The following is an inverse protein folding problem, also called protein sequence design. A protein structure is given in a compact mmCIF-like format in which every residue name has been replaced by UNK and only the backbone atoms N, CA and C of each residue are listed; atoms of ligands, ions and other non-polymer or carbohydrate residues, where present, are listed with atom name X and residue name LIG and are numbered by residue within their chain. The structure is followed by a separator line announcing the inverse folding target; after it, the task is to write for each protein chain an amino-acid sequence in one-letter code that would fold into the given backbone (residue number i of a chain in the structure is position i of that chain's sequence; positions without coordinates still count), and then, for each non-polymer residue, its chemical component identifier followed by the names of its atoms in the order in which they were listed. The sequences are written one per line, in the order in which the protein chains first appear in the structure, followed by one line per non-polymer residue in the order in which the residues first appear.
data_IF_794077844744
#
_entry.id   IF_794077844744
#
_cell.length_a   1.000
_cell.length_b   1.000
_cell.length_c   1.000
_cell.angle_alpha   90.00
_cell.angle_beta   90.00
_cell.angle_gamma   90.00
#
_symmetry.space_group_name_H-M   'P 1'
#
loop_
_entity.id
_entity.type
_entity.pdbx_description
1 polymer ?
#
# COMPACT_ATOMS: atom_id res chain seq x y z
N UNK A 1 -5.34 -24.59 12.88
CA UNK A 1 -5.19 -23.81 14.21
C UNK A 1 -4.95 -22.79 14.00
N UNK A 2 -3.27 -22.54 14.05
CA UNK A 2 -2.24 -21.60 13.61
C UNK A 2 -2.77 -20.61 12.63
N UNK A 3 -2.90 -20.86 11.20
CA UNK A 3 -3.26 -20.26 10.48
C UNK A 3 -4.63 -19.98 10.16
N UNK A 4 -5.49 -21.06 10.93
CA UNK A 4 -7.15 -20.24 10.95
C UNK A 4 -7.25 -19.20 11.97
N UNK A 5 -6.29 -19.23 13.17
CA UNK A 5 -6.46 -18.10 14.01
C UNK A 5 -5.88 -16.76 12.96
N UNK A 6 -4.78 -16.67 12.34
CA UNK A 6 -4.05 -15.85 11.93
C UNK A 6 -5.03 -15.48 10.52
N UNK A 7 -5.67 -16.47 9.99
CA UNK A 7 -6.44 -15.72 8.84
C UNK A 7 -7.65 -15.16 9.65
N UNK A 8 -8.26 -15.14 10.72
CA UNK A 8 -9.29 -14.71 11.46
C UNK A 8 -9.32 -13.15 11.57
N UNK A 9 -7.80 -12.92 12.61
CA UNK A 9 -6.99 -11.98 12.56
C UNK A 9 -7.07 -10.72 11.17
N UNK A 10 -6.62 -11.58 10.37
CA UNK A 10 -6.46 -10.57 8.92
C UNK A 10 -8.33 -10.40 8.74
N UNK A 11 -8.96 -11.07 8.76
CA UNK A 11 -10.44 -11.15 8.21
C UNK A 11 -10.98 -9.43 8.91
N UNK A 12 -10.80 -9.73 10.50
CA UNK A 12 -11.24 -8.71 11.55
C UNK A 12 -10.08 -7.58 11.33
N UNK A 13 -8.77 -7.32 11.26
CA UNK A 13 -8.20 -6.38 10.98
C UNK A 13 -8.70 -5.43 9.80
N UNK A 14 -8.98 -6.19 8.67
CA UNK A 14 -9.71 -5.96 7.29
C UNK A 14 -11.02 -5.27 7.78
N UNK A 15 -11.53 -5.35 8.51
CA UNK A 15 -12.86 -4.74 8.92
C UNK A 15 -13.40 -3.87 9.66
N UNK A 16 -11.94 -3.94 10.93
CA UNK A 16 -11.55 -2.43 12.24
C UNK A 16 -11.01 -1.85 11.13
N UNK A 17 -11.22 -0.17 11.15
CA UNK A 17 -10.97 0.89 10.25
C UNK A 17 -9.98 1.12 11.54
N UNK A 18 -10.11 1.33 12.71
CA UNK A 18 -9.36 2.11 13.89
C UNK A 18 -7.84 1.21 13.68
N UNK A 19 -7.41 -0.23 13.54
CA UNK A 19 -6.40 -0.34 13.50
C UNK A 19 -5.54 -0.02 12.46
N UNK A 20 -4.87 0.38 12.48
CA UNK A 20 -3.77 0.82 11.47
C UNK A 20 -2.69 -0.24 11.11
N UNK A 21 -2.12 -1.02 11.64
CA UNK A 21 -1.56 -2.07 11.47
C UNK A 21 -1.56 -3.52 12.41
N UNK A 22 -1.69 -4.34 11.30
CA UNK A 22 -1.23 -5.81 12.00
C UNK A 22 -0.29 -6.15 12.11
N UNK A 23 -0.12 -7.71 12.60
CA UNK A 23 1.19 -7.86 12.60
C UNK A 23 1.49 -9.56 12.96
N UNK A 24 1.51 -10.54 12.53
CA UNK A 24 1.79 -12.04 13.33
C UNK A 24 2.98 -12.19 12.67
N UNK A 25 3.28 -13.74 13.49
CA UNK A 25 4.84 -14.34 13.54
C UNK A 25 4.51 -15.59 11.94
N UNK A 26 5.88 -15.61 11.71
CA UNK A 26 5.96 -16.44 10.58
C UNK A 26 7.00 -17.09 10.34
N UNK A 27 7.32 -17.33 12.07
CA UNK A 27 8.52 -18.52 12.88
C UNK A 27 8.16 -19.42 11.92
N UNK A 28 8.67 -20.61 11.21
CA UNK A 28 8.60 -21.77 10.90
C UNK A 28 10.35 -22.41 10.24
N UNK A 29 10.38 -23.26 10.58
CA UNK A 29 11.38 -24.00 9.57
C UNK A 29 11.70 -23.64 8.16
N UNK A 30 12.66 -23.13 7.86
CA UNK A 30 13.10 -22.49 6.56
C UNK A 30 12.52 -22.90 4.97
N UNK A 31 12.11 -24.20 4.87
CA UNK A 31 11.71 -24.95 3.99
C UNK A 31 9.96 -25.05 4.13
N UNK A 32 9.73 -24.60 5.03
CA UNK A 32 8.23 -24.30 5.10
C UNK A 32 7.61 -23.29 5.09
N UNK A 33 8.56 -22.15 4.70
CA UNK A 33 7.92 -20.45 5.08
C UNK A 33 7.31 -20.20 3.99
N UNK A 34 7.78 -20.65 2.73
CA UNK A 34 7.24 -19.92 1.57
C UNK A 34 5.51 -20.95 1.58
N UNK A 35 5.20 -21.90 2.07
CA UNK A 35 4.19 -23.05 1.61
C UNK A 35 3.00 -22.44 3.01
N UNK A 36 4.06 -22.31 4.13
CA UNK A 36 2.86 -22.01 5.26
C UNK A 36 2.55 -20.30 4.97
N UNK A 37 3.23 -18.79 3.99
CA UNK A 37 2.68 -17.59 3.59
C UNK A 37 1.16 -18.38 2.41
N UNK A 38 1.64 -18.61 1.72
CA UNK A 38 0.74 -18.82 0.46
C UNK A 38 -0.29 -19.92 1.07
N UNK A 39 0.04 -20.83 1.94
CA UNK A 39 -1.64 -21.02 2.91
C UNK A 39 -2.04 -20.24 3.86
N UNK A 40 -1.49 -19.09 4.39
CA UNK A 40 -2.50 -18.01 5.09
C UNK A 40 -2.98 -16.94 3.99
N UNK A 41 -1.90 -16.66 3.58
CA UNK A 41 -2.79 -15.39 2.70
C UNK A 41 -3.38 -15.38 1.68
N UNK A 42 -3.05 -16.75 0.43
CA UNK A 42 -3.89 -17.17 -0.70
C UNK A 42 -4.51 -18.30 -0.90
N UNK A 43 -5.59 -18.82 0.23
CA UNK A 43 -6.04 -19.62 0.39
C UNK A 43 -6.74 -20.02 -1.27
N UNK A 44 -6.53 -21.21 -1.18
CA UNK A 44 -7.81 -21.17 -2.83
C UNK A 44 -7.61 -20.44 -3.80
N UNK A 45 -9.02 -20.02 -4.24
CA UNK A 45 -8.62 -19.08 -5.44
C UNK A 45 -8.45 -17.63 -4.92
N UNK A 46 -8.13 -17.31 -4.05
CA UNK A 46 -7.33 -16.31 -3.69
C UNK A 46 -6.06 -15.81 -4.16
N UNK A 47 -5.70 -17.03 -4.49
CA UNK A 47 -4.02 -16.65 -5.39
C UNK A 47 -4.35 -16.67 -6.45
N UNK A 48 -5.48 -16.88 -7.52
CA UNK A 48 -5.66 -16.82 -8.76
C UNK A 48 -5.86 -14.74 -8.55
N UNK A 49 -6.73 -14.69 -8.08
CA UNK A 49 -6.88 -13.17 -8.06
C UNK A 49 -5.89 -12.32 -7.61
N UNK A 50 -5.18 -12.75 -6.42
CA UNK A 50 -3.85 -12.15 -6.46
C UNK A 50 -3.19 -12.05 -7.32
N UNK A 51 -2.86 -13.05 -8.38
CA UNK A 51 -1.83 -12.81 -9.67
C UNK A 51 -2.66 -11.87 -11.00
N UNK A 52 -3.88 -12.19 -10.84
CA UNK A 52 -4.78 -11.41 -11.41
C UNK A 52 -4.38 -10.02 -11.49
N UNK A 53 -5.14 -9.20 -10.00
CA UNK A 53 -4.62 -7.78 -9.65
C UNK A 53 -3.13 -7.59 -9.84
N UNK A 54 -2.20 -8.35 -9.65
CA UNK A 54 -0.47 -8.37 -9.88
C UNK A 54 -0.50 -7.84 -11.76
N UNK A 55 -0.82 -8.78 -11.99
CA UNK A 55 -0.79 -8.59 -13.92
C UNK A 55 -1.98 -7.46 -13.96
N UNK A 56 -2.85 -7.10 -13.97
CA UNK A 56 -3.61 -5.51 -14.02
C UNK A 56 -2.78 -4.67 -13.41
N UNK A 57 -2.27 -4.39 -12.38
CA UNK A 57 -1.50 -3.75 -11.58
C UNK A 57 -0.40 -3.37 -12.45
N UNK A 58 0.34 -4.25 -12.87
CA UNK A 58 1.56 -4.12 -13.85
C UNK A 58 1.29 -3.37 -14.90
N UNK A 59 0.03 -3.97 -15.93
CA UNK A 59 -0.13 -3.20 -16.98
C UNK A 59 -0.61 -1.54 -16.73
N UNK A 60 -1.64 -1.52 -16.09
CA UNK A 60 -1.87 -0.15 -15.66
C UNK A 60 -0.80 0.52 -15.40
N UNK A 61 0.16 0.43 -14.35
CA UNK A 61 1.52 1.33 -14.50
C UNK A 61 2.13 1.38 -15.27
N UNK A 62 1.79 0.80 -16.93
CA UNK A 62 2.59 1.36 -18.00
C UNK A 62 1.81 2.08 -18.96
N UNK A 63 0.47 2.75 -18.70
CA UNK A 63 -0.71 3.46 -18.87
C UNK A 63 0.10 4.99 -18.72
N UNK A 64 0.42 5.73 -19.81
CA UNK A 64 0.66 6.97 -19.19
C UNK A 64 -0.25 7.48 -18.72
N UNK A 65 -1.65 7.96 -19.21
CA UNK A 65 -2.79 8.68 -19.11
C UNK A 65 -2.87 7.83 -17.81
N UNK A 66 -2.77 8.80 -16.79
CA UNK A 66 -3.56 8.74 -15.31
C UNK A 66 -5.16 8.52 -15.19
N UNK A 67 -5.90 9.41 -15.95
CA UNK A 67 -7.22 9.02 -15.57
C UNK A 67 -7.79 7.70 -15.80
N UNK A 68 -7.20 6.91 -16.71
CA UNK A 68 -7.48 5.60 -17.45
C UNK A 68 -7.06 4.69 -16.30
N UNK A 69 -5.64 4.87 -15.56
CA UNK A 69 -5.26 4.46 -14.66
C UNK A 69 -6.05 4.30 -13.13
N UNK A 70 -5.88 5.25 -13.04
CA UNK A 70 -6.74 5.87 -11.55
C UNK A 70 -8.29 4.68 -11.77
N UNK A 71 -8.72 5.07 -13.06
CA UNK A 71 -9.96 4.37 -13.21
C UNK A 71 -10.06 2.65 -13.32
N UNK A 72 -8.71 1.92 -13.69
CA UNK A 72 -8.44 0.70 -13.24
C UNK A 72 -8.35 0.37 -11.54
N UNK A 73 -7.39 1.35 -11.21
CA UNK A 73 -7.23 0.87 -9.84
C UNK A 73 -7.99 0.50 -8.96
N UNK A 74 -9.22 1.99 -9.16
CA UNK A 74 -10.20 2.26 -8.62
C UNK A 74 -11.21 0.66 -8.44
N UNK A 75 -11.03 0.08 -10.14
CA UNK A 75 -12.13 -1.21 -10.09
C UNK A 75 -11.08 -2.50 -9.15
N UNK A 76 -10.23 -2.38 -9.41
CA UNK A 76 -9.07 -2.97 -8.26
C UNK A 76 -9.63 -3.36 -6.98
N UNK A 77 -9.92 -2.20 -6.71
CA UNK A 77 -10.56 -1.76 -5.41
C UNK A 77 -9.63 -0.94 -4.28
N UNK A 78 -8.72 -0.06 -4.80
CA UNK A 78 -7.97 1.16 -4.60
C UNK A 78 -9.39 2.03 -3.97
N UNK A 79 -8.92 2.67 -3.10
CA UNK A 79 -9.73 3.64 -2.49
C UNK A 79 -8.76 5.18 -3.25
N UNK A 80 -9.25 6.07 -4.30
CA UNK A 80 -8.61 6.49 -4.95
C UNK A 80 -9.68 7.88 -4.91
N UNK A 81 -9.34 9.06 -4.31
CA UNK A 81 -9.96 10.43 -4.73
C UNK A 81 -10.15 11.28 -5.75
N UNK A 82 -10.64 12.61 -5.54
CA UNK A 82 -10.85 13.20 -7.04
C UNK A 82 -9.77 13.60 -7.36
N UNK A 83 -9.23 13.90 -8.55
CA UNK A 83 -7.98 14.78 -8.80
C UNK A 83 -6.68 14.06 -8.42
N UNK A 84 -6.76 12.55 -8.41
CA UNK A 84 -5.13 11.90 -8.25
C UNK A 84 -4.85 11.86 -9.18
N UNK A 85 -3.15 12.36 -9.44
CA UNK A 85 -2.59 11.92 -10.10
C UNK A 85 -1.80 10.59 -10.22
N UNK A 86 -1.14 9.94 -10.90
CA UNK A 86 -0.26 8.65 -10.93
C UNK A 86 0.73 8.30 -11.70
N UNK A 87 1.62 9.15 -11.53
CA UNK A 87 3.05 8.57 -13.05
C UNK A 87 3.34 7.10 -13.42
N UNK A 88 4.03 6.92 -14.28
CA UNK A 88 4.34 6.07 -14.93
C UNK A 88 5.12 5.18 -14.31
N UNK A 89 5.18 3.76 -14.71
CA UNK A 89 5.82 2.96 -13.28
C UNK A 89 5.55 2.89 -11.74
N UNK A 90 4.52 3.44 -11.14
CA UNK A 90 4.08 3.33 -9.56
C UNK A 90 3.50 2.25 -9.43
N UNK A 91 4.30 1.45 -8.21
CA UNK A 91 3.51 0.43 -7.35
C UNK A 91 3.16 0.81 -7.12
N UNK A 92 1.54 0.51 -6.80
CA UNK A 92 0.22 0.16 -5.91
C UNK A 92 0.08 -1.49 -5.11
N UNK A 93 0.78 -1.65 -4.10
CA UNK A 93 0.38 -3.18 -3.73
C UNK A 93 -0.42 -4.08 -3.64
N UNK A 94 -1.05 -4.89 -4.58
CA UNK A 94 -2.29 -5.37 -4.75
C UNK A 94 -2.95 -6.77 -4.08
N UNK A 95 -1.96 -6.54 -3.23
CA UNK A 95 -2.63 -7.35 -1.73
C UNK A 95 -3.80 -7.58 -1.11
N UNK A 96 -3.64 -6.32 -0.32
CA UNK A 96 -4.83 -5.50 -0.17
C UNK A 96 -5.07 -4.05 -0.55
N UNK A 97 -5.63 -3.82 -1.69
CA UNK A 97 -5.99 -3.02 -2.38
C UNK A 97 -6.95 -2.07 -1.16
N UNK A 98 -8.23 -2.26 -0.72
CA UNK A 98 -8.74 -1.66 -0.13
C UNK A 98 -7.74 -0.94 1.44
N UNK A 99 -6.71 -1.36 1.71
CA UNK A 99 -5.56 -0.89 2.83
C UNK A 99 -4.96 0.28 2.12
N UNK A 100 -4.77 0.79 0.69
CA UNK A 100 -4.84 1.67 0.27
C UNK A 100 -5.72 2.42 -0.34
N UNK A 101 -5.41 4.30 0.76
CA UNK A 101 -6.21 5.33 0.49
C UNK A 101 -5.13 6.12 0.17
N UNK A 102 -5.72 6.94 -1.62
CA UNK A 102 -5.25 7.79 -1.79
C UNK A 102 -6.02 9.27 -1.82
N UNK A 103 -5.54 10.36 -1.05
CA UNK A 103 -6.89 10.77 -1.16
C UNK A 103 -6.98 12.12 -2.27
N UNK A 104 -7.72 12.92 -2.01
CA UNK A 104 -8.16 13.99 -3.22
C UNK A 104 -7.03 14.73 -3.86
N UNK A 105 -6.68 15.32 -5.10
CA UNK A 105 -5.49 15.65 -5.55
C UNK A 105 -3.79 15.53 -5.33
N UNK A 106 -3.83 14.65 -4.65
CA UNK A 106 -2.00 13.52 -3.89
C UNK A 106 -1.71 13.35 -5.88
N UNK A 107 -0.32 14.00 -5.55
CA UNK A 107 0.76 13.36 -6.63
C UNK A 107 1.50 12.17 -6.64
N UNK A 108 1.20 10.97 -7.06
CA UNK A 108 2.02 9.61 -6.74
C UNK A 108 3.30 9.76 -8.04
N UNK A 109 4.61 9.90 -7.60
CA UNK A 109 5.86 10.20 -8.10
C UNK A 109 5.97 9.22 -9.16
N UNK A 110 6.61 9.55 -10.33
CA UNK A 110 7.09 8.06 -11.33
C UNK A 110 8.05 7.07 -10.41
N UNK A 111 7.75 5.75 -10.77
CA UNK A 111 8.34 4.69 -9.64
C UNK A 111 8.15 4.33 -7.89
N UNK A 112 7.13 5.43 -7.76
CA UNK A 112 7.11 5.39 -5.95
C UNK A 112 6.40 3.74 -5.74
N UNK A 113 6.56 3.73 -4.58
CA UNK A 113 6.25 2.26 -3.91
C UNK A 113 5.01 2.58 -3.10
N UNK A 114 3.88 1.93 -3.60
CA UNK A 114 2.82 2.70 -1.88
C UNK A 114 2.84 0.86 -1.55
N UNK A 115 3.26 0.53 -0.04
CA UNK A 115 3.10 -0.88 0.34
C UNK A 115 2.49 -1.02 1.64
N UNK A 116 0.89 -1.85 1.55
CA UNK A 116 0.52 -2.46 2.57
C UNK A 116 0.96 -3.71 3.54
N UNK A 117 1.83 -4.12 2.90
CA UNK A 117 2.94 -5.31 3.48
C UNK A 117 4.36 -5.14 3.36
N UNK A 118 5.04 -5.62 4.19
CA UNK A 118 6.16 -6.03 4.15
C UNK A 118 6.64 -7.14 5.55
N UNK A 119 7.70 -7.97 4.89
CA UNK A 119 8.11 -8.88 5.41
C UNK A 119 9.50 -8.20 6.22
N UNK A 120 9.53 -8.76 7.75
CA UNK A 120 10.42 -7.85 8.42
C UNK A 120 10.99 -9.19 9.16
N UNK A 121 12.06 -10.00 8.87
CA UNK A 121 12.28 -11.13 9.84
C UNK A 121 11.81 -12.51 10.06
N UNK A 122 11.08 -12.87 10.58
CA UNK A 122 9.98 -13.77 10.98
C UNK A 122 8.58 -13.38 11.05
N UNK A 123 8.32 -11.73 11.45
CA UNK A 123 7.22 -10.77 11.20
C UNK A 123 6.57 -10.69 9.96
N UNK A 124 5.44 -10.83 9.56
CA UNK A 124 4.52 -10.17 8.55
C UNK A 124 3.85 -9.64 9.27
N UNK A 125 4.07 -8.15 8.15
CA UNK A 125 3.35 -6.68 8.89
C UNK A 125 2.33 -6.64 7.79
N UNK A 126 0.80 -6.33 8.20
CA UNK A 126 -0.17 -5.58 7.02
C UNK A 126 -0.42 -4.04 7.56
N UNK A 127 -0.30 -3.46 7.11
CA UNK A 127 -0.66 -1.47 7.22
C UNK A 127 -1.93 -1.04 6.78
N UNK A 128 -2.80 -0.22 6.86
CA UNK A 128 -3.66 0.95 6.21
C UNK A 128 -2.19 1.86 5.62
N UNK A 129 -2.51 2.57 4.70
CA UNK A 129 -1.83 3.67 3.80
C UNK A 129 -2.96 4.68 3.67
N UNK A 130 -2.45 5.66 3.61
CA UNK A 130 -2.92 7.31 3.58
C UNK A 130 -1.71 7.74 2.99
N UNK A 131 -2.15 7.99 2.19
CA UNK A 131 -1.48 9.62 1.17
C UNK A 131 -2.61 10.68 1.42
N UNK A 132 -2.19 11.66 1.83
CA UNK A 132 -3.17 12.54 2.52
C UNK A 132 -3.37 13.77 1.38
N UNK A 133 -4.35 14.46 1.51
CA UNK A 133 -4.98 15.59 0.35
C UNK A 133 -4.00 16.48 -0.18
N UNK A 134 -4.01 16.46 -1.05
CA UNK A 134 -3.02 17.29 -2.14
C UNK A 134 -1.03 16.84 -1.67
N UNK A 135 -1.30 15.51 -1.20
CA UNK A 135 0.52 15.27 -0.56
C UNK A 135 0.82 14.69 -2.05
N UNK A 136 1.92 14.95 -2.29
CA UNK A 136 3.14 14.71 -3.37
C UNK A 136 4.25 13.83 -2.79
N UNK A 137 4.28 12.57 -3.75
CA UNK A 137 5.40 11.63 -3.12
C UNK A 137 6.39 11.85 -4.48
N UNK A 138 7.35 11.88 -4.12
CA UNK A 138 8.68 12.28 -5.03
C UNK A 138 8.79 10.97 -5.63
N UNK A 139 9.51 10.86 -6.91
CA UNK A 139 9.99 10.10 -7.46
C UNK A 139 10.90 8.85 -7.41
N UNK A 140 10.30 7.75 -7.03
CA UNK A 140 10.65 6.54 -7.14
C UNK A 140 10.91 6.38 -4.74
N UNK A 141 9.97 7.32 -4.18
CA UNK A 141 9.80 6.98 -2.36
C UNK A 141 9.06 5.91 -2.43
N UNK A 142 9.36 5.51 -0.65
CA UNK A 142 8.42 4.20 -0.61
C UNK A 142 8.19 4.67 0.74
N UNK A 143 6.67 4.09 0.57
CA UNK A 143 5.94 4.62 1.53
C UNK A 143 5.58 2.81 2.53
N UNK A 144 5.94 3.06 3.60
CA UNK A 144 5.90 1.34 4.37
C UNK A 144 4.51 1.43 4.95
N UNK A 145 4.32 -0.09 4.99
CA UNK A 145 2.52 -0.55 5.99
C UNK A 145 2.42 0.60 6.95
N UNK A 146 1.41 0.65 7.04
CA UNK A 146 1.07 1.72 8.63
C UNK A 146 0.70 3.23 8.61
N UNK A 147 1.79 3.24 7.42
CA UNK A 147 2.17 4.76 7.24
C UNK A 147 0.59 6.13 6.50
N UNK A 148 0.73 7.24 7.50
CA UNK A 148 -0.54 8.10 7.33
C UNK A 148 0.06 9.17 6.98
N UNK A 149 0.75 9.89 4.99
CA UNK A 149 1.49 11.06 5.09
C UNK A 149 0.24 12.20 5.55
N UNK A 150 0.29 12.96 5.80
CA UNK A 150 -0.66 14.67 6.16
C UNK A 150 -0.58 14.95 4.92
N UNK A 151 -1.90 15.72 5.01
CA UNK A 151 -2.03 16.62 3.97
C UNK A 151 -0.98 17.38 3.27
N UNK A 152 -0.96 18.10 2.31
CA UNK A 152 -0.05 19.13 1.50
C UNK A 152 1.47 18.85 2.00
N UNK A 153 1.97 17.36 2.36
CA UNK A 153 3.42 17.11 2.48
C UNK A 153 3.79 16.45 1.27
N UNK A 154 5.56 17.27 1.20
CA UNK A 154 5.92 16.74 0.44
C UNK A 154 7.22 15.62 0.46
N UNK A 155 7.41 14.35 -0.07
CA UNK A 155 8.17 13.49 0.05
C UNK A 155 9.50 13.58 -0.88
N UNK A 156 10.63 13.67 -0.40
CA UNK A 156 11.53 14.16 -0.99
C UNK A 156 11.74 12.66 -2.31
N UNK A 157 12.25 13.03 -3.24
CA UNK A 157 12.89 11.67 -4.20
C UNK A 157 13.39 10.62 -3.49
N UNK A 158 13.15 9.10 -3.91
CA UNK A 158 13.84 8.46 -3.21
C UNK A 158 14.24 7.82 -1.58
N UNK A 159 13.11 8.79 -1.02
CA UNK A 159 12.89 8.46 0.29
C UNK A 159 11.84 7.31 1.03
N UNK A 160 11.92 6.55 2.49
CA UNK A 160 11.71 5.48 2.59
C UNK A 160 10.83 6.35 3.96
N UNK A 161 9.58 6.10 4.07
CA UNK A 161 8.56 6.86 5.43
C UNK A 161 8.03 5.95 5.73
N UNK A 162 7.72 5.26 6.92
CA UNK A 162 7.29 4.13 8.22
C UNK A 162 6.05 5.06 9.08
N UNK A 163 5.22 3.92 9.41
CA UNK A 163 4.61 4.70 10.30
C UNK A 163 4.83 5.83 11.75
N UNK A 164 6.19 5.68 11.86
CA UNK A 164 6.65 6.22 13.04
C UNK A 164 8.36 6.98 12.17
N UNK A 165 8.38 7.12 11.29
CA UNK A 165 9.51 8.02 10.68
C UNK A 165 8.87 9.51 10.86
N UNK A 166 10.13 10.22 11.62
CA UNK A 166 9.87 11.65 11.57
C UNK A 166 10.01 12.28 10.40
N UNK A 167 8.87 13.02 10.07
CA UNK A 167 8.92 13.46 8.73
C UNK A 167 9.93 14.86 8.66
N UNK A 168 11.32 14.52 8.83
CA UNK A 168 12.30 15.60 8.62
C UNK A 168 13.04 16.10 7.40
N UNK A 169 12.95 17.31 6.90
CA UNK A 169 13.68 17.21 5.46
C UNK A 169 11.76 17.21 4.52
N UNK A 170 10.96 17.13 4.86
CA UNK A 170 9.39 17.21 3.88
C UNK A 170 9.20 18.54 4.35
N UNK A 171 8.59 19.23 3.30
CA UNK A 171 7.97 20.28 3.06
C UNK A 171 6.30 19.93 3.05
N UNK A 172 5.64 20.64 4.48
CA UNK A 172 4.54 20.89 4.56
C UNK A 172 4.14 22.45 3.74
N UNK A 173 3.64 22.58 3.14
CA UNK A 173 3.40 23.77 2.27
C UNK A 173 1.70 23.88 2.01
N UNK A 174 0.93 23.31 3.19
CA UNK A 174 -0.56 23.84 3.92
C UNK A 174 -0.38 25.38 3.77
N UNK A 175 0.80 26.13 4.33
CA UNK A 175 0.31 27.56 5.18
C UNK A 175 0.46 28.10 3.64
N UNK A 176 0.54 28.18 2.30
CA UNK A 176 1.01 28.52 1.00
C UNK A 176 -0.68 28.28 0.26
N UNK A 177 -1.53 27.82 0.91
CA UNK A 177 -2.65 27.61 0.68
C UNK A 177 -4.01 27.40 1.41
N UNK A 178 -3.81 28.71 2.54
CA UNK A 178 -4.80 29.43 3.32
C UNK A 178 -5.07 30.38 2.15
#
# INVERSE_FOLDING_TARGET
MLKDEIRAGISAFLKNAAERTFEFDTSCPLEERVPFIHSVLFPGAALALFYFRFAFGRLAGWIDYSPLKVFIYRLMGFKIGEGVFISPGVFLDPHFPGLIELQSHCIIGQEAIVSCHEYSGYHYRLGRVTVGRGAVVGHGAVIMPGTALPPMTCLPMRTVVGKNTPLVGFYDFSEKYR
#
